data_IF_965253427812
#
_entry.id   IF_965253427812
#
_cell.length_a   1.000
_cell.length_b   1.000
_cell.length_c   1.000
_cell.angle_alpha   90.00
_cell.angle_beta   90.00
_cell.angle_gamma   90.00
#
_symmetry.space_group_name_H-M   'P 1'
#
loop_
_entity.id
_entity.type
_entity.pdbx_description
1 polymer ?
#
# COMPACT_ATOMS: atom_id res chain seq x y z
N UNK A 1 5.07 -8.86 -34.63
CA UNK A 1 4.82 -8.08 -33.07
C UNK A 1 5.64 -8.69 -32.03
N UNK A 2 6.17 -7.92 -31.07
CA UNK A 2 7.03 -8.33 -30.20
C UNK A 2 5.87 -8.68 -29.09
N UNK A 3 5.30 -9.23 -28.84
CA UNK A 3 4.36 -9.41 -27.61
C UNK A 3 4.76 -9.55 -26.19
N UNK A 4 5.07 -8.27 -25.58
CA UNK A 4 5.52 -8.35 -23.70
C UNK A 4 4.33 -8.77 -23.39
N UNK A 5 4.53 -9.87 -23.07
CA UNK A 5 3.91 -10.71 -21.76
C UNK A 5 4.11 -9.82 -20.05
N UNK A 6 3.37 -8.88 -20.20
CA UNK A 6 3.25 -8.59 -19.05
C UNK A 6 2.54 -9.47 -18.36
N UNK A 7 3.65 -10.01 -17.05
CA UNK A 7 2.46 -11.43 -16.11
C UNK A 7 1.88 -10.62 -15.23
N UNK A 8 0.64 -10.16 -15.78
CA UNK A 8 -0.03 -9.72 -14.85
C UNK A 8 -0.38 -10.37 -13.54
N UNK A 9 -0.03 -11.57 -13.22
CA UNK A 9 0.23 -11.99 -12.23
C UNK A 9 1.27 -12.05 -10.71
N UNK A 10 2.04 -11.18 -11.10
CA UNK A 10 3.25 -10.52 -10.05
C UNK A 10 3.14 -9.21 -9.91
N UNK A 11 3.17 -9.17 -8.58
CA UNK A 11 3.75 -7.77 -8.01
C UNK A 11 4.61 -7.71 -7.72
N UNK A 12 5.79 -6.63 -8.22
CA UNK A 12 6.83 -6.35 -7.76
C UNK A 12 7.10 -5.93 -6.61
N UNK A 13 7.62 -5.97 -5.31
CA UNK A 13 7.82 -5.91 -4.23
C UNK A 13 9.69 -5.28 -3.64
N UNK A 14 9.75 -4.59 -3.10
CA UNK A 14 11.08 -4.01 -2.33
C UNK A 14 11.52 -5.47 -1.61
N UNK A 15 10.65 -6.05 -0.83
CA UNK A 15 10.70 -6.69 0.76
C UNK A 15 11.30 -8.05 -0.37
N UNK A 16 12.44 -8.93 0.62
CA UNK A 16 12.91 -10.08 0.71
C UNK A 16 11.62 -11.23 0.89
N UNK A 17 11.47 -12.18 0.48
CA UNK A 17 11.06 -13.30 0.54
C UNK A 17 10.61 -13.67 2.37
N UNK A 18 11.79 -13.18 2.38
CA UNK A 18 12.47 -13.87 4.50
C UNK A 18 11.29 -13.13 5.07
N UNK A 19 11.15 -11.87 4.80
CA UNK A 19 11.06 -10.50 5.58
C UNK A 19 9.17 -10.65 5.16
N UNK A 20 8.59 -11.36 4.08
CA UNK A 20 7.06 -11.78 4.22
C UNK A 20 6.80 -12.88 4.48
N UNK A 21 7.77 -13.84 5.47
CA UNK A 21 7.39 -14.77 6.13
C UNK A 21 6.58 -14.38 7.42
N UNK A 22 8.26 -13.64 8.44
CA UNK A 22 7.58 -13.17 9.93
C UNK A 22 6.60 -11.69 9.80
N UNK A 23 5.78 -11.65 8.77
CA UNK A 23 4.93 -10.27 8.56
C UNK A 23 3.48 -10.85 9.28
N UNK A 24 3.06 -9.57 10.08
CA UNK A 24 1.62 -9.96 10.92
C UNK A 24 0.86 -10.08 10.07
N UNK A 25 0.28 -11.24 10.62
CA UNK A 25 -1.60 -11.76 9.53
C UNK A 25 -2.47 -11.52 10.28
N UNK A 26 -3.51 -11.13 9.68
CA UNK A 26 -4.85 -10.78 10.35
C UNK A 26 -5.44 -12.45 10.91
N UNK A 27 -5.84 -12.51 11.80
CA UNK A 27 -6.47 -13.96 12.36
C UNK A 27 -7.72 -14.14 11.86
N UNK A 28 -9.00 -13.45 10.59
CA UNK A 28 -9.88 -13.63 9.81
C UNK A 28 -9.31 -12.57 8.91
N UNK A 29 -9.34 -12.96 7.76
CA UNK A 29 -8.71 -12.22 6.52
C UNK A 29 -10.25 -11.48 5.73
N UNK A 30 -11.39 -12.17 5.94
CA UNK A 30 -12.29 -11.50 5.99
C UNK A 30 -12.97 -10.42 6.60
N UNK A 31 -12.27 -10.52 8.02
CA UNK A 31 -12.73 -9.27 9.16
C UNK A 31 -11.24 -8.94 9.66
N UNK A 32 -10.43 -8.27 9.47
CA UNK A 32 -9.36 -7.38 9.77
C UNK A 32 -9.50 -5.83 10.51
N UNK A 33 -9.19 -6.30 11.86
CA UNK A 33 -9.70 -5.10 12.89
C UNK A 33 -8.52 -4.18 12.68
N UNK A 34 -8.36 -2.83 12.85
CA UNK A 34 -8.07 -1.57 12.73
C UNK A 34 -6.74 -1.63 13.48
N UNK A 35 -6.37 -2.94 14.36
CA UNK A 35 -5.57 -2.57 14.49
C UNK A 35 -4.79 -3.39 14.31
N UNK A 36 -5.01 -4.98 14.03
CA UNK A 36 -4.14 -5.79 12.89
C UNK A 36 -3.90 -5.04 11.91
N UNK A 37 -4.72 -3.98 11.24
CA UNK A 37 -4.36 -3.12 9.85
C UNK A 37 -2.76 -2.42 10.27
N UNK A 38 -3.02 -1.70 11.42
CA UNK A 38 -2.09 -0.56 11.65
C UNK A 38 -0.94 -1.27 12.05
N UNK A 39 -1.08 -2.79 12.61
CA UNK A 39 0.32 -3.91 12.78
C UNK A 39 1.27 -4.05 11.67
N UNK A 40 0.32 -4.28 10.82
CA UNK A 40 0.32 -5.14 9.18
C UNK A 40 0.98 -3.84 8.65
N UNK A 41 0.43 -2.41 8.26
CA UNK A 41 1.45 -1.31 7.66
C UNK A 41 2.44 -0.76 8.61
N UNK A 42 2.39 -1.27 9.66
CA UNK A 42 3.73 -0.58 10.64
C UNK A 42 4.83 -1.59 10.16
N UNK A 43 4.68 -2.72 10.13
CA UNK A 43 5.74 -3.57 9.62
C UNK A 43 6.17 -3.58 8.55
N UNK A 44 5.62 -2.61 7.52
CA UNK A 44 6.17 -2.61 6.37
C UNK A 44 6.47 -1.25 5.99
N UNK A 45 6.32 -0.02 7.33
CA UNK A 45 7.05 1.28 7.10
C UNK A 45 5.73 2.16 6.33
N UNK A 46 4.92 1.60 6.31
CA UNK A 46 3.57 2.27 5.39
C UNK A 46 2.73 2.70 6.01
N UNK A 47 2.39 4.14 5.59
CA UNK A 47 1.46 5.16 6.18
C UNK A 47 -0.18 4.71 5.89
N UNK A 48 -0.99 4.28 7.28
CA UNK A 48 -2.27 4.27 6.68
C UNK A 48 -3.39 5.45 5.55
N UNK A 49 -3.91 4.72 5.24
CA UNK A 49 -4.28 5.14 3.70
C UNK A 49 -5.18 6.21 4.35
N UNK A 50 -5.63 5.83 5.24
CA UNK A 50 -6.93 6.96 6.21
C UNK A 50 -6.37 8.14 6.63
N UNK A 51 -4.87 7.77 7.32
CA UNK A 51 -3.82 9.27 7.26
C UNK A 51 -3.70 9.85 6.51
N UNK A 52 -3.34 9.53 5.29
CA UNK A 52 -3.04 9.89 4.06
C UNK A 52 -3.78 11.54 3.77
N UNK A 53 -3.56 12.98 4.29
CA UNK A 53 -4.35 13.82 3.75
C UNK A 53 -4.00 14.07 2.13
N UNK A 54 -5.19 13.93 1.60
CA UNK A 54 -5.31 13.66 0.34
C UNK A 54 -4.46 14.85 -0.42
N UNK A 55 -3.73 13.81 -1.40
CA UNK A 55 -2.63 13.98 -2.07
C UNK A 55 -3.11 15.25 -3.01
N UNK A 56 -2.67 16.72 -2.88
CA UNK A 56 -2.66 18.01 -3.99
C UNK A 56 -2.33 17.08 -4.91
N UNK A 57 -3.07 17.15 -6.13
CA UNK A 57 -2.91 16.41 -7.43
C UNK A 57 -1.65 17.39 -8.06
N UNK A 58 -0.34 16.73 -8.39
CA UNK A 58 0.54 17.97 -8.69
C UNK A 58 0.13 18.63 -10.06
N UNK A 59 -1.02 18.79 -10.53
CA UNK A 59 -1.52 19.51 -11.62
C UNK A 59 -2.97 20.51 -11.13
N UNK A 60 -3.07 20.45 -9.86
CA UNK A 60 -4.14 20.79 -9.38
C UNK A 60 -3.90 23.03 -9.30
N UNK A 61 -4.76 23.73 -9.70
CA UNK A 61 -4.00 25.11 -9.93
C UNK A 61 -4.22 25.35 -8.22
N UNK A 62 -3.38 26.43 -7.71
CA UNK A 62 -3.47 26.78 -6.27
C UNK A 62 -4.53 28.04 -6.12
N UNK A 63 -5.66 27.40 -5.29
CA UNK A 63 -7.06 28.43 -5.58
C UNK A 63 -6.39 29.78 -4.57
N UNK A 64 -6.36 30.62 -5.93
CA UNK A 64 -6.29 32.40 -5.60
C UNK A 64 -6.79 32.74 -4.42
N UNK A 65 -6.25 33.39 -3.61
CA UNK A 65 -6.45 33.78 -1.99
C UNK A 65 -7.23 35.29 -2.57
N UNK A 66 -8.52 34.74 -2.27
CA UNK A 66 -9.55 36.00 -2.36
C UNK A 66 -9.60 36.18 -1.15
#
# INVERSE_FOLDING_TARGET
EICEAVDMGKVKTEWKKESLQDAPTADDVENVSMNEEELILSYFDLEPYWAARPHRKKNEPRPEDG
#
